data_IF_132037401768
#
_entry.id   IF_132037401768
#
_cell.length_a   1.000
_cell.length_b   1.000
_cell.length_c   1.000
_cell.angle_alpha   90.00
_cell.angle_beta   90.00
_cell.angle_gamma   90.00
#
_symmetry.space_group_name_H-M   'P 1'
#
loop_
_entity.id
_entity.type
_entity.pdbx_description
1 polymer ?
#
# COMPACT_ATOMS: atom_id res chain seq x y z
N UNK A 1 0.22 18.15 20.56
CA UNK A 1 0.65 17.02 19.91
C UNK A 1 1.58 16.22 20.10
N UNK A 2 1.69 15.13 20.82
CA UNK A 2 2.79 14.51 21.04
C UNK A 2 1.76 13.21 22.03
N UNK A 3 1.52 12.08 20.94
CA UNK A 3 1.43 10.71 21.37
C UNK A 3 1.16 9.82 20.02
N UNK A 4 0.52 10.16 19.10
CA UNK A 4 0.63 9.40 17.93
C UNK A 4 1.83 8.37 17.36
N UNK A 5 3.01 8.72 18.15
CA UNK A 5 4.32 8.20 17.05
C UNK A 5 4.35 6.67 17.46
N UNK A 6 3.73 6.66 18.78
CA UNK A 6 3.91 5.33 19.23
C UNK A 6 3.12 4.29 18.62
N UNK A 7 1.69 4.87 18.30
CA UNK A 7 1.04 3.80 18.10
C UNK A 7 1.20 3.00 16.34
N UNK A 8 1.66 3.80 15.74
CA UNK A 8 1.91 2.81 14.23
C UNK A 8 3.18 2.13 14.24
N UNK A 9 4.02 2.03 15.01
CA UNK A 9 5.34 1.08 15.31
C UNK A 9 4.93 0.07 16.05
N UNK A 10 3.81 0.45 17.32
CA UNK A 10 3.51 -0.74 17.74
C UNK A 10 2.60 -1.44 16.53
N UNK A 11 1.71 -0.83 15.98
CA UNK A 11 1.35 -1.64 14.68
C UNK A 11 1.58 -2.66 13.98
N UNK A 12 2.73 -1.95 13.52
CA UNK A 12 3.70 -2.43 12.58
C UNK A 12 4.05 -4.36 13.21
N UNK A 13 4.57 -3.54 14.82
CA UNK A 13 5.36 -5.00 15.70
C UNK A 13 4.54 -5.78 15.48
N UNK A 14 3.24 -5.46 16.42
CA UNK A 14 2.02 -6.53 16.64
C UNK A 14 1.69 -7.16 15.67
N UNK A 15 1.48 -7.10 14.36
CA UNK A 15 1.12 -7.30 13.10
C UNK A 15 2.09 -8.29 12.12
N UNK A 16 3.38 -7.75 12.31
CA UNK A 16 4.34 -8.54 11.63
C UNK A 16 4.45 -9.73 12.72
N UNK A 17 5.05 -9.79 13.97
CA UNK A 17 4.88 -10.98 14.71
C UNK A 17 4.01 -11.71 15.01
N UNK A 18 2.81 -11.57 14.80
CA UNK A 18 1.56 -12.16 15.31
C UNK A 18 0.78 -12.34 14.38
N UNK A 19 1.50 -12.18 12.88
CA UNK A 19 0.31 -12.03 11.46
C UNK A 19 0.98 -12.87 10.85
N UNK A 20 1.76 -12.00 10.23
CA UNK A 20 3.01 -11.93 8.99
C UNK A 20 3.83 -13.40 9.23
N UNK A 21 4.68 -13.33 10.48
CA UNK A 21 5.65 -14.11 10.41
C UNK A 21 4.72 -15.51 10.79
N UNK A 22 3.74 -15.12 11.92
CA UNK A 22 2.98 -16.77 12.23
C UNK A 22 2.76 -17.41 10.86
N UNK A 23 1.87 -16.80 10.16
CA UNK A 23 1.42 -17.11 8.74
C UNK A 23 2.64 -17.38 8.09
N UNK A 24 3.49 -17.14 7.92
CA UNK A 24 4.60 -17.92 6.70
C UNK A 24 5.08 -18.93 7.64
N UNK A 25 5.06 -19.03 9.23
CA UNK A 25 5.39 -20.22 9.18
C UNK A 25 4.49 -21.64 9.53
N UNK A 26 2.92 -21.23 9.27
CA UNK A 26 2.39 -21.90 9.64
C UNK A 26 2.00 -22.63 8.11
N UNK A 27 1.98 -21.54 7.64
CA UNK A 27 1.17 -21.72 6.08
C UNK A 27 1.82 -22.04 4.84
N UNK A 28 3.68 -21.67 4.76
CA UNK A 28 4.34 -22.18 3.57
C UNK A 28 4.56 -23.54 3.06
N UNK A 29 3.11 -23.97 3.59
CA UNK A 29 3.52 -25.86 3.05
C UNK A 29 2.19 -26.59 2.63
N UNK A 30 2.12 -25.25 1.80
CA UNK A 30 0.68 -25.64 0.62
C UNK A 30 -0.56 -25.29 0.79
N UNK A 31 -0.90 -24.33 2.03
CA UNK A 31 -2.12 -23.54 2.04
C UNK A 31 -2.18 -22.54 2.49
N UNK A 32 -3.38 -21.90 1.60
CA UNK A 32 -3.56 -20.29 1.44
C UNK A 32 -4.41 -19.53 1.89
N UNK A 33 -4.82 -18.55 2.67
CA UNK A 33 -5.84 -18.07 2.16
C UNK A 33 -6.31 -16.96 1.88
N UNK A 34 -7.56 -16.58 1.34
CA UNK A 34 -8.09 -15.52 0.24
C UNK A 34 -7.36 -13.64 0.82
N UNK A 35 -6.78 -13.93 1.99
CA UNK A 35 -6.17 -13.43 2.85
C UNK A 35 -4.64 -12.87 2.32
N UNK A 36 -3.62 -13.88 1.99
CA UNK A 36 -2.16 -13.93 2.26
C UNK A 36 -1.67 -13.10 1.44
N UNK A 37 -2.31 -12.75 -0.06
CA UNK A 37 -1.96 -11.92 -1.11
C UNK A 37 -1.87 -10.74 -0.46
N UNK A 38 -2.67 -10.33 0.96
CA UNK A 38 -2.40 -8.71 1.24
C UNK A 38 -1.62 -8.23 2.37
N UNK A 39 -0.99 -9.61 3.14
CA UNK A 39 -0.11 -9.86 3.99
C UNK A 39 1.44 -8.63 4.17
N UNK A 40 2.18 -9.27 2.58
CA UNK A 40 3.28 -8.32 2.25
C UNK A 40 2.98 -6.80 2.55
N UNK A 41 1.74 -6.43 1.22
CA UNK A 41 1.55 -5.21 1.10
C UNK A 41 0.95 -4.40 2.38
N UNK A 42 0.31 -4.93 3.40
CA UNK A 42 -0.18 -4.74 4.70
C UNK A 42 1.43 -4.20 5.82
N UNK A 43 2.40 -5.13 5.70
CA UNK A 43 3.69 -5.14 6.12
C UNK A 43 4.47 -3.92 5.49
N UNK A 44 4.26 -3.67 4.28
CA UNK A 44 5.23 -2.47 3.67
C UNK A 44 4.22 -1.27 3.55
N UNK A 45 3.23 -0.96 3.67
CA UNK A 45 2.08 -0.11 4.31
C UNK A 45 2.48 0.61 5.52
N UNK A 46 2.78 -0.40 6.60
CA UNK A 46 2.78 -0.06 8.10
C UNK A 46 4.25 0.54 8.27
N UNK A 47 5.53 -0.17 7.71
CA UNK A 47 6.49 0.52 7.62
C UNK A 47 6.85 1.60 6.99
N UNK A 48 6.16 2.29 6.09
CA UNK A 48 6.29 3.58 5.08
C UNK A 48 5.43 4.11 6.42
N UNK A 49 4.39 4.20 7.04
CA UNK A 49 3.78 4.93 7.67
C UNK A 49 4.57 5.33 9.06
N UNK A 50 5.36 4.43 9.25
CA UNK A 50 6.36 4.40 10.54
C UNK A 50 7.19 5.84 9.95
N UNK A 51 7.80 5.43 8.60
CA UNK A 51 9.02 6.31 8.20
C UNK A 51 8.50 7.39 8.22
N UNK A 52 7.25 7.57 7.35
CA UNK A 52 7.01 9.00 6.88
C UNK A 52 6.18 9.60 8.63
N UNK A 53 5.90 8.94 9.37
CA UNK A 53 5.58 9.94 10.68
C UNK A 53 6.83 10.33 11.37
N UNK A 54 8.07 9.52 11.42
CA UNK A 54 9.28 9.18 12.00
C UNK A 54 10.32 10.41 11.15
N UNK A 55 10.00 10.97 10.22
CA UNK A 55 11.21 11.26 9.20
C UNK A 55 12.28 10.86 9.21
N UNK A 56 12.35 9.10 8.95
CA UNK A 56 13.36 8.33 9.12
C UNK A 56 13.53 8.14 7.34
N UNK A 57 14.35 8.58 6.55
CA UNK A 57 14.56 7.85 5.46
C UNK A 57 15.10 6.39 5.43
N UNK A 58 14.32 5.61 4.69
CA UNK A 58 14.68 4.51 4.48
C UNK A 58 15.61 4.11 3.98
N UNK A 59 16.33 3.24 4.04
CA UNK A 59 18.08 2.82 2.91
C UNK A 59 17.38 2.86 1.39
N UNK A 60 18.41 3.96 0.89
CA UNK A 60 17.73 4.20 -0.67
C UNK A 60 17.23 2.66 -1.55
N UNK A 61 18.45 2.12 -1.26
CA UNK A 61 18.33 0.93 -1.97
C UNK A 61 17.13 -0.09 -1.31
N UNK A 62 16.67 -0.12 -0.17
CA UNK A 62 15.34 -0.96 0.05
C UNK A 62 14.39 -0.07 -0.25
N UNK A 63 14.53 1.15 -0.65
CA UNK A 63 13.14 1.77 -1.24
C UNK A 63 13.13 1.58 -2.73
N UNK A 64 14.59 1.87 -3.14
CA UNK A 64 14.39 0.93 -4.81
C UNK A 64 14.18 -0.33 -5.07
N UNK A 65 14.38 -1.16 -4.12
CA UNK A 65 13.98 -2.49 -4.28
C UNK A 65 12.12 -2.62 -4.06
N UNK A 66 11.73 -1.82 -2.87
CA UNK A 66 10.17 -1.45 -2.81
C UNK A 66 9.17 -1.02 -4.36
N UNK A 67 9.96 0.03 -4.67
CA UNK A 67 9.56 0.62 -6.15
C UNK A 67 9.56 0.11 -7.37
N UNK A 68 10.64 -0.97 -7.60
CA UNK A 68 10.82 -2.22 -8.49
C UNK A 68 9.88 -2.78 -8.50
N UNK A 69 9.36 -3.74 -6.92
CA UNK A 69 8.93 -4.31 -6.09
C UNK A 69 7.21 -4.32 -6.68
N UNK A 70 6.51 -2.36 -6.38
CA UNK A 70 5.23 -2.44 -6.51
C UNK A 70 5.26 -1.96 -8.03
N UNK A 71 6.20 -1.17 -9.17
CA UNK A 71 5.68 -1.24 -10.42
C UNK A 71 5.79 -2.52 -10.90
N UNK A 72 6.54 -3.32 -10.83
CA UNK A 72 6.80 -5.07 -11.39
C UNK A 72 5.06 -5.33 -11.96
N UNK A 73 4.71 -5.81 -12.57
CA UNK A 73 3.65 -6.91 -13.44
C UNK A 73 3.17 -8.09 -12.06
N UNK A 74 4.34 -8.57 -11.54
CA UNK A 74 4.65 -9.88 -10.83
C UNK A 74 4.56 -9.87 -9.11
N UNK A 75 4.02 -8.34 -9.38
CA UNK A 75 3.17 -8.00 -7.39
C UNK A 75 2.29 -9.03 -6.93
N UNK A 76 1.64 -9.68 -8.18
CA UNK A 76 0.72 -10.56 -7.79
C UNK A 76 1.02 -12.07 -7.56
N UNK A 77 2.30 -11.96 -8.39
CA UNK A 77 2.30 -13.44 -9.43
C UNK A 77 2.77 -14.46 -8.21
N UNK A 78 3.00 -14.33 -6.88
CA UNK A 78 2.82 -15.40 -5.86
C UNK A 78 1.19 -15.60 -5.82
N UNK A 79 0.16 -15.62 -6.20
CA UNK A 79 -1.37 -15.66 -5.82
C UNK A 79 -1.94 -16.51 -7.35
N UNK A 80 -1.91 -17.34 -6.91
CA UNK A 80 -2.94 -18.29 -7.60
C UNK A 80 -4.24 -17.80 -7.68
N UNK A 81 -4.83 -16.73 -8.24
CA UNK A 81 -5.56 -16.45 -7.92
C UNK A 81 -5.93 -14.65 -8.50
N UNK A 82 -6.96 -14.11 -9.11
CA UNK A 82 -7.40 -12.59 -9.10
C UNK A 82 -7.41 -12.80 -7.81
N UNK A 83 -7.23 -11.32 -7.04
CA UNK A 83 -7.64 -10.45 -6.03
C UNK A 83 -9.00 -10.65 -5.66
N UNK A 84 -9.89 -11.23 -4.87
CA UNK A 84 -11.06 -11.10 -4.58
C UNK A 84 -11.11 -10.17 -4.06
N UNK A 85 -10.90 -8.67 -4.43
CA UNK A 85 -11.06 -7.17 -3.93
C UNK A 85 -12.70 -7.04 -2.99
N UNK A 86 -13.78 -7.81 -3.52
CA UNK A 86 -15.18 -7.73 -3.34
C UNK A 86 -15.42 -7.91 -1.90
N UNK A 87 -15.36 -9.09 -1.63
CA UNK A 87 -15.36 -9.67 0.03
C UNK A 87 -14.79 -9.20 0.88
N UNK A 88 -13.03 -8.20 0.36
CA UNK A 88 -12.34 -7.49 1.11
C UNK A 88 -12.88 -6.49 1.57
N UNK A 89 -13.79 -5.68 0.83
CA UNK A 89 -14.22 -4.29 0.96
C UNK A 89 -15.09 -3.89 2.39
N UNK A 90 -15.39 -5.05 2.53
CA UNK A 90 -16.29 -5.28 4.17
C UNK A 90 -15.00 -5.07 5.36
N UNK A 91 -14.09 -5.33 5.25
CA UNK A 91 -12.87 -4.19 6.25
C UNK A 91 -12.10 -2.85 6.10
N UNK A 92 -13.34 -2.66 4.79
CA UNK A 92 -12.96 -0.92 4.82
C UNK A 92 -11.68 -0.57 3.88
N UNK A 93 -11.14 -1.44 3.14
CA UNK A 93 -9.58 -1.16 2.90
C UNK A 93 -9.36 -2.35 1.95
N UNK A 94 -9.71 -2.50 0.88
CA UNK A 94 -9.09 -3.53 -0.42
C UNK A 94 -8.11 -3.06 -0.92
N UNK A 95 -7.41 -4.46 -1.00
CA UNK A 95 -6.32 -4.46 -1.76
C UNK A 95 -5.69 -3.47 -2.83
N UNK A 96 -6.43 -3.15 -3.54
CA UNK A 96 -5.87 -2.09 -4.68
C UNK A 96 -6.17 -0.67 -3.88
N UNK A 97 -6.74 -0.63 -2.78
CA UNK A 97 -6.41 1.54 -1.66
C UNK A 97 -5.23 0.47 -1.33
N UNK A 98 -4.90 -0.13 -1.07
CA UNK A 98 -3.81 -0.44 0.24
C UNK A 98 -2.49 -0.22 -0.71
N UNK A 99 -2.34 -0.17 -2.21
CA UNK A 99 -1.22 -0.11 -3.21
C UNK A 99 -1.32 1.26 -3.36
N UNK A 100 -2.56 1.78 -3.57
CA UNK A 100 -2.05 3.31 -3.71
C UNK A 100 -1.85 3.84 -2.74
N UNK A 101 -2.05 3.42 -1.31
CA UNK A 101 -1.45 4.32 -0.21
C UNK A 101 0.23 4.11 -0.29
N UNK A 102 0.32 2.78 -0.70
CA UNK A 102 2.03 2.84 -0.50
C UNK A 102 2.40 3.45 -1.91
N UNK A 103 1.98 3.32 -3.12
CA UNK A 103 1.92 4.41 -4.14
C UNK A 103 2.39 5.93 -4.29
N UNK A 104 1.49 6.74 -3.29
CA UNK A 104 1.43 7.57 -2.06
C UNK A 104 2.54 7.89 -1.60
N UNK A 105 2.95 7.12 -0.69
CA UNK A 105 4.06 7.11 0.31
C UNK A 105 5.27 7.00 -0.27
N UNK A 106 5.46 6.06 -1.28
CA UNK A 106 6.62 6.11 -2.03
C UNK A 106 7.04 7.18 -2.67
N UNK A 107 5.68 8.05 -3.42
CA UNK A 107 6.13 9.20 -4.41
C UNK A 107 6.43 10.58 -3.30
N UNK A 108 5.68 10.43 -2.29
CA UNK A 108 5.85 11.46 -1.45
C UNK A 108 7.79 11.58 -0.67
N UNK A 109 7.93 10.68 -0.55
CA UNK A 109 9.50 10.12 0.05
C UNK A 109 10.40 10.82 -0.79
N UNK A 110 9.83 11.14 -2.12
CA UNK A 110 10.91 11.31 -3.37
C UNK A 110 11.21 12.89 -3.46
N UNK A 111 11.99 13.59 -2.92
CA UNK A 111 12.54 14.82 -2.88
C UNK A 111 12.30 15.89 -4.45
N UNK A 112 12.42 15.14 -5.23
CA UNK A 112 13.16 15.66 -6.68
C UNK A 112 11.19 14.88 -7.34
N UNK A 113 10.76 15.89 -8.27
CA UNK A 113 10.22 15.66 -9.44
C UNK A 113 10.53 14.74 -10.86
N UNK A 114 10.68 14.05 -10.50
CA UNK A 114 11.30 13.11 -11.55
C UNK A 114 9.99 11.90 -12.09
N UNK A 115 10.72 11.21 -13.01
CA UNK A 115 9.82 10.17 -13.88
C UNK A 115 9.34 9.18 -13.25
N UNK A 116 10.70 8.79 -11.87
CA UNK A 116 10.28 7.82 -11.22
C UNK A 116 8.73 8.04 -10.21
N UNK A 117 8.77 9.10 -9.70
CA UNK A 117 7.46 9.47 -9.27
C UNK A 117 6.38 10.24 -9.61
N UNK A 118 6.39 10.12 -10.75
CA UNK A 118 5.46 10.08 -12.01
C UNK A 118 4.71 8.72 -12.16
N UNK A 119 5.69 7.51 -12.44
CA UNK A 119 5.25 6.24 -12.78
C UNK A 119 4.63 6.04 -11.26
N UNK A 120 5.12 6.17 -9.99
CA UNK A 120 4.25 5.73 -8.97
C UNK A 120 3.18 6.15 -8.63
N UNK A 121 2.79 7.44 -9.32
CA UNK A 121 1.44 8.30 -9.10
C UNK A 121 0.69 7.58 -9.67
N UNK A 122 1.02 7.33 -11.19
CA UNK A 122 0.32 7.00 -12.47
C UNK A 122 -0.47 5.55 -12.03
N UNK A 123 0.28 4.63 -11.08
CA UNK A 123 0.66 3.14 -10.69
C UNK A 123 -1.19 3.38 -9.94
N UNK A 124 -0.62 4.29 -8.63
CA UNK A 124 -1.47 4.54 -7.30
C UNK A 124 -2.75 5.13 -7.93
N UNK A 125 -3.07 5.69 -9.22
CA UNK A 125 -4.47 6.24 -9.57
C UNK A 125 -4.77 5.33 -10.39
N UNK A 126 -3.83 4.64 -11.35
CA UNK A 126 -4.70 2.88 -11.23
C UNK A 126 -5.11 2.22 -10.58
N UNK A 127 -4.41 2.12 -9.45
CA UNK A 127 -4.93 1.40 -8.37
C UNK A 127 -6.26 1.41 -7.31
N UNK A 128 -6.06 3.18 -7.15
CA UNK A 128 -7.13 4.07 -6.94
C UNK A 128 -8.43 3.74 -7.43
N UNK A 129 -7.86 4.02 -9.06
CA UNK A 129 -9.62 3.81 -9.79
C UNK A 129 -10.32 2.11 -9.65
N UNK A 130 -9.60 1.21 -9.66
CA UNK A 130 -9.87 -0.44 -8.97
C UNK A 130 -10.30 0.19 -8.11
N UNK A 131 -10.05 0.48 -6.94
CA UNK A 131 -10.76 -0.04 -5.76
C UNK A 131 -11.84 0.88 -5.41
N UNK A 132 -11.67 2.04 -6.51
CA UNK A 132 -13.08 2.83 -6.34
C UNK A 132 -14.50 1.76 -7.43
N UNK A 133 -14.21 1.50 -8.38
CA UNK A 133 -14.88 0.64 -8.81
C UNK A 133 -15.29 -1.51 -8.04
N UNK A 134 -14.54 -1.76 -7.31
CA UNK A 134 -15.13 -2.57 -6.38
C UNK A 134 -15.75 -2.12 -5.19
N UNK A 135 -15.42 -1.21 -4.55
CA UNK A 135 -15.49 -0.58 -3.53
C UNK A 135 -17.37 0.73 -3.71
N UNK A 136 -17.75 0.90 -4.84
CA UNK A 136 -18.66 1.35 -5.37
C UNK A 136 -20.26 0.65 -4.69
N UNK A 137 -20.98 1.62 -3.57
CA UNK A 137 -21.81 1.36 -2.84
C UNK A 137 -21.39 0.23 -1.81
N UNK A 138 -20.16 0.08 -1.53
CA UNK A 138 -19.86 -0.91 -0.26
C UNK A 138 -19.30 0.00 0.78
N UNK A 139 -18.88 -0.75 1.70
CA UNK A 139 -17.74 -0.10 3.20
C UNK A 139 -16.31 0.05 2.36
N UNK A 140 -15.74 1.33 2.68
CA UNK A 140 -14.48 1.24 2.05
C UNK A 140 -14.39 2.37 1.18
N UNK A 141 -15.90 2.80 -0.32
CA UNK A 141 -16.00 3.50 -1.24
C UNK A 141 -15.30 5.12 -0.55
N UNK A 142 -16.08 5.79 0.82
CA UNK A 142 -15.28 7.18 0.53
C UNK A 142 -13.80 7.13 1.24
N UNK A 143 -13.07 6.01 1.50
CA UNK A 143 -11.66 6.02 2.31
C UNK A 143 -11.06 5.80 0.43
N UNK A 144 -11.23 5.02 -0.83
CA UNK A 144 -10.85 4.91 -1.71
C UNK A 144 -11.09 6.18 -2.44
N UNK A 145 -12.08 7.02 -2.11
CA UNK A 145 -12.25 8.01 -2.89
C UNK A 145 -11.13 8.73 -2.69
N UNK A 146 -10.83 9.38 -1.12
CA UNK A 146 -9.90 9.69 -0.96
C UNK A 146 -8.78 9.70 -1.39
N UNK A 147 -8.53 8.46 -1.30
CA UNK A 147 -6.87 8.53 -1.64
C UNK A 147 -6.75 8.50 -3.33
N UNK A 148 -8.14 9.06 -4.00
CA UNK A 148 -7.93 8.89 -5.07
C UNK A 148 -7.82 10.50 -5.28
N UNK A 149 -8.51 11.50 -4.93
CA UNK A 149 -8.14 12.62 -4.43
C UNK A 149 -7.13 13.27 -4.47
N UNK A 150 -6.08 12.39 -3.33
CA UNK A 150 -5.30 12.82 -2.93
C UNK A 150 -3.79 12.39 -3.84
N UNK A 151 -3.70 11.23 -4.88
CA UNK A 151 -3.06 11.21 -5.94
C UNK A 151 -3.17 12.09 -7.27
N UNK A 152 -4.18 12.49 -7.31
CA UNK A 152 -4.93 13.23 -8.52
C UNK A 152 -4.33 14.57 -8.04
N UNK A 153 -4.65 15.49 -7.06
CA UNK A 153 -3.74 16.47 -6.67
C UNK A 153 -2.43 16.61 -6.72
N UNK A 154 -1.37 15.30 -6.43
CA UNK A 154 -0.34 15.64 -6.50
C UNK A 154 0.08 15.21 -8.36
N UNK A 155 -0.20 14.48 -9.02
CA UNK A 155 -0.33 14.68 -10.25
C UNK A 155 -1.04 16.39 -11.12
N UNK A 156 -1.15 16.79 -10.49
CA UNK A 156 -1.62 18.03 -11.27
C UNK A 156 -0.49 18.93 -10.49
N UNK A 157 -0.39 19.15 -9.30
CA UNK A 157 1.00 19.52 -8.84
C UNK A 157 2.29 19.27 -9.93
N UNK A 158 2.82 18.36 -10.05
CA UNK A 158 3.39 17.89 -10.94
C UNK A 158 3.74 18.31 -12.42
N UNK A 159 2.38 18.78 -12.82
CA UNK A 159 2.36 19.25 -14.27
C UNK A 159 2.11 20.47 -14.13
N UNK A 160 1.79 21.14 -13.17
CA UNK A 160 2.35 22.80 -12.89
C UNK A 160 3.60 23.26 -12.76
N UNK A 161 4.64 22.51 -12.35
CA UNK A 161 6.05 23.14 -12.05
C UNK A 161 7.19 22.74 -13.24
#
# INVERSE_FOLDING_TARGET
>A
RIQHRGHVRLAEFVFVKHIYDRFNEYYSKGSSTFFYVVYEPIRVLLRLAVESKEGKDTDERKRKELEGWILSEDFFVGSPGKIRAIPMCSLGRDPHCIIAEICLLLAAGRKTFDERRMQLLRKGAEEANKSNKYTQCNPGYAYSQKQSLSIMGEIQRMIML
#
